data_IF_345598993606
#
_entry.id   IF_345598993606
#
_cell.length_a   1.000
_cell.length_b   1.000
_cell.length_c   1.000
_cell.angle_alpha   90.00
_cell.angle_beta   90.00
_cell.angle_gamma   90.00
#
_symmetry.space_group_name_H-M   'P 1'
#
loop_
_entity.id
_entity.type
_entity.pdbx_description
1 polymer ?
#
# COMPACT_ATOMS: atom_id res chain seq x y z
N UNK A 1 -31.18 35.54 3.44
CA UNK A 1 -29.65 35.33 4.48
C UNK A 1 -28.68 34.01 3.47
N UNK A 2 -27.79 34.64 3.10
CA UNK A 2 -26.84 34.09 2.25
C UNK A 2 -25.91 33.38 3.16
N UNK A 3 -26.12 32.07 2.70
CA UNK A 3 -24.68 31.45 3.41
C UNK A 3 -23.73 31.58 2.98
N UNK A 4 -22.65 32.10 3.56
CA UNK A 4 -21.13 32.12 3.32
C UNK A 4 -20.44 30.34 3.18
N UNK A 5 -20.07 30.13 2.06
CA UNK A 5 -19.47 28.86 1.53
C UNK A 5 -18.21 28.87 2.74
N UNK A 6 -17.78 27.85 3.53
CA UNK A 6 -16.99 27.83 4.99
C UNK A 6 -15.30 27.53 3.49
N UNK A 7 -14.46 28.29 3.65
CA UNK A 7 -12.88 28.10 2.86
C UNK A 7 -12.12 26.28 3.38
N UNK A 8 -12.29 26.30 2.21
CA UNK A 8 -10.90 25.03 3.01
C UNK A 8 -9.88 25.71 3.72
N UNK A 9 -9.79 25.13 5.16
CA UNK A 9 -8.67 25.53 5.55
C UNK A 9 -7.40 24.35 5.63
N UNK A 10 -6.62 24.96 4.32
CA UNK A 10 -5.49 24.33 4.35
C UNK A 10 -4.25 24.59 5.21
N UNK A 11 -4.33 23.36 5.83
CA UNK A 11 -3.14 22.82 6.57
C UNK A 11 -1.99 22.86 5.55
N UNK A 12 -1.16 23.79 5.47
CA UNK A 12 0.12 23.89 5.20
C UNK A 12 1.01 23.08 5.14
N UNK A 13 1.63 22.34 4.37
CA UNK A 13 2.67 21.41 5.03
C UNK A 13 3.67 22.13 5.41
N UNK A 14 4.04 23.20 5.88
CA UNK A 14 4.99 23.37 6.31
C UNK A 14 5.16 23.79 7.98
N UNK A 15 4.61 23.60 8.67
CA UNK A 15 4.60 23.49 9.85
C UNK A 15 5.04 21.98 10.97
N UNK A 16 3.95 21.33 9.81
CA UNK A 16 4.69 19.84 10.04
C UNK A 16 6.31 19.59 9.74
N UNK A 17 6.23 20.42 8.79
CA UNK A 17 8.02 19.96 8.36
C UNK A 17 9.01 20.89 9.12
N UNK A 18 8.05 21.66 9.78
CA UNK A 18 9.04 22.45 10.69
C UNK A 18 9.18 21.68 12.18
N UNK A 19 8.10 20.95 12.63
CA UNK A 19 8.13 20.42 13.50
C UNK A 19 8.97 19.04 13.22
N UNK A 20 9.30 18.34 12.76
CA UNK A 20 9.93 17.61 12.09
C UNK A 20 11.66 17.63 12.08
N UNK A 21 12.04 19.01 11.86
CA UNK A 21 13.36 19.71 11.64
C UNK A 21 13.68 20.02 13.27
N UNK A 22 12.38 20.50 14.53
CA UNK A 22 13.10 20.31 15.66
C UNK A 22 13.40 19.10 16.25
N UNK A 23 12.45 17.52 15.72
CA UNK A 23 13.12 16.65 16.74
C UNK A 23 14.61 15.80 15.63
N UNK A 24 15.09 16.67 14.40
CA UNK A 24 16.11 15.95 14.04
C UNK A 24 17.53 16.82 14.37
N UNK A 25 17.57 17.78 15.46
CA UNK A 25 18.05 19.03 16.13
C UNK A 25 18.87 17.73 17.18
N UNK A 26 18.53 16.37 17.89
CA UNK A 26 19.37 15.69 18.44
C UNK A 26 20.48 14.26 17.67
N UNK A 27 21.60 14.69 18.72
CA UNK A 27 23.22 13.61 17.76
C UNK A 27 22.32 12.56 17.49
N UNK A 28 22.45 11.84 16.79
CA UNK A 28 22.11 10.38 16.76
C UNK A 28 21.14 10.17 15.26
N UNK A 29 20.67 11.19 14.52
CA UNK A 29 19.82 10.97 13.68
C UNK A 29 20.75 11.74 12.00
N UNK A 30 21.52 10.18 11.55
CA UNK A 30 21.80 10.71 10.53
C UNK A 30 20.76 11.10 9.21
N UNK A 31 20.95 11.77 8.61
CA UNK A 31 20.33 12.37 7.30
C UNK A 31 20.31 11.40 6.23
N UNK A 32 18.90 10.30 6.92
CA UNK A 32 18.68 9.01 5.80
C UNK A 32 17.60 9.28 4.51
N UNK A 33 18.41 9.72 3.48
CA UNK A 33 18.34 10.06 2.40
C UNK A 33 16.70 9.86 1.62
N UNK A 34 15.97 8.08 2.28
CA UNK A 34 14.59 7.78 1.99
C UNK A 34 14.13 8.69 2.92
N UNK A 35 13.87 9.60 3.90
CA UNK A 35 13.02 10.56 4.48
C UNK A 35 12.35 12.18 3.74
N UNK A 36 13.76 12.68 2.89
CA UNK A 36 13.83 13.72 2.20
C UNK A 36 13.77 13.40 0.88
N UNK A 37 13.52 12.37 0.34
CA UNK A 37 13.15 11.78 -1.09
C UNK A 37 11.76 11.10 -0.91
N UNK A 38 11.16 11.11 0.36
CA UNK A 38 10.37 10.36 0.86
C UNK A 38 8.74 11.66 0.88
N UNK A 39 9.72 12.81 2.00
CA UNK A 39 9.08 14.33 1.62
C UNK A 39 8.18 14.65 0.19
N UNK A 40 9.98 14.71 -0.52
CA UNK A 40 9.91 15.57 -1.78
C UNK A 40 8.89 14.55 -2.62
N UNK A 41 8.87 13.01 -2.79
CA UNK A 41 7.77 12.44 -3.30
C UNK A 41 6.35 12.60 -3.24
N UNK A 42 5.79 12.97 -1.51
CA UNK A 42 4.94 12.91 -0.92
C UNK A 42 4.24 14.58 -1.05
N UNK A 43 4.97 15.60 -1.37
CA UNK A 43 5.02 16.58 -2.08
C UNK A 43 4.45 16.84 -3.20
N UNK A 44 5.08 16.36 -3.98
CA UNK A 44 4.68 15.81 -5.39
C UNK A 44 3.39 15.50 -5.65
N UNK A 45 3.30 14.36 -4.65
CA UNK A 45 1.63 14.08 -4.98
C UNK A 45 0.93 15.13 -4.46
N UNK A 46 1.10 15.71 -3.49
CA UNK A 46 -0.06 16.84 -2.71
C UNK A 46 -0.03 17.90 -3.22
N UNK A 47 1.20 18.22 -4.43
CA UNK A 47 1.30 19.07 -5.65
C UNK A 47 0.88 19.07 -6.85
N UNK A 48 1.18 17.61 -7.20
CA UNK A 48 0.35 16.85 -8.60
C UNK A 48 -0.93 17.13 -8.58
N UNK A 49 -1.94 17.45 -7.29
CA UNK A 49 -3.25 17.94 -6.95
C UNK A 49 -3.61 19.52 -7.83
N UNK A 50 -2.40 20.04 -7.59
CA UNK A 50 -2.44 21.81 -8.31
C UNK A 50 -2.14 21.67 -9.66
N UNK A 51 -0.97 21.08 -9.91
CA UNK A 51 -0.74 20.89 -11.37
C UNK A 51 -1.84 20.24 -12.13
N UNK A 52 -2.62 18.87 -12.04
CA UNK A 52 -3.61 18.68 -12.47
C UNK A 52 -5.06 19.31 -12.72
N UNK A 53 -5.24 20.27 -11.31
CA UNK A 53 -5.79 21.05 -11.49
C UNK A 53 -5.67 22.31 -12.62
N UNK A 54 -4.34 22.62 -12.91
CA UNK A 54 -4.22 23.47 -13.90
C UNK A 54 -4.36 22.75 -15.03
N UNK A 55 -3.92 21.57 -15.43
CA UNK A 55 -3.84 20.68 -16.77
C UNK A 55 -5.12 20.60 -17.07
N UNK A 56 -6.45 20.13 -15.90
CA UNK A 56 -7.74 20.42 -16.63
C UNK A 56 -8.03 21.30 -16.75
N UNK A 57 -7.77 22.74 -16.37
CA UNK A 57 -8.38 24.14 -16.22
C UNK A 57 -7.69 24.80 -17.69
N UNK A 58 -6.42 24.34 -17.97
CA UNK A 58 -5.87 24.10 -19.61
C UNK A 58 -6.99 23.45 -20.32
N UNK A 59 -7.35 22.40 -20.31
CA UNK A 59 -7.41 21.17 -21.14
C UNK A 59 -9.09 21.95 -21.24
N UNK A 60 -9.97 22.48 -20.67
CA UNK A 60 -11.01 23.16 -20.87
C UNK A 60 -11.16 24.49 -22.13
N UNK A 61 -9.73 25.38 -21.84
CA UNK A 61 -9.40 26.57 -22.60
C UNK A 61 -8.88 25.95 -23.61
N UNK A 62 -8.30 25.28 -24.17
CA UNK A 62 -7.27 25.52 -25.22
C UNK A 62 -7.71 23.99 -26.28
N UNK A 63 -8.49 23.11 -25.81
CA UNK A 63 -8.92 22.41 -27.28
C UNK A 63 -8.36 21.51 -28.26
N UNK A 64 -6.66 21.46 -27.69
CA UNK A 64 -6.05 20.98 -28.69
C UNK A 64 -5.93 19.07 -28.35
N UNK A 65 -6.16 18.43 -29.34
CA UNK A 65 -6.34 17.21 -29.34
C UNK A 65 -4.89 16.48 -30.24
N UNK A 66 -4.27 15.79 -28.68
CA UNK A 66 -2.93 14.86 -29.54
C UNK A 66 -3.14 13.99 -29.50
N UNK A 67 -2.97 12.94 -30.11
CA UNK A 67 -2.66 11.38 -30.52
C UNK A 67 -2.33 10.52 -28.94
N UNK A 68 -3.17 10.56 -28.39
CA UNK A 68 -3.51 9.10 -27.54
C UNK A 68 -4.65 8.50 -28.08
N UNK A 69 -5.14 8.21 -28.87
CA UNK A 69 -6.05 7.88 -29.45
C UNK A 69 -6.26 6.62 -30.02
N UNK A 70 -5.09 5.59 -29.92
CA UNK A 70 -5.14 4.58 -30.37
C UNK A 70 -4.43 2.98 -29.46
N UNK A 71 -5.01 3.39 -27.78
CA UNK A 71 -4.98 2.26 -26.90
C UNK A 71 -6.58 2.41 -25.54
N UNK A 72 -7.07 3.36 -26.41
CA UNK A 72 -8.34 3.96 -25.38
C UNK A 72 -9.99 3.39 -25.86
N UNK A 73 -9.72 2.14 -26.94
CA UNK A 73 -10.47 1.88 -27.93
C UNK A 73 -11.88 0.62 -27.25
N UNK A 74 -11.70 0.57 -25.67
CA UNK A 74 -12.54 -0.49 -25.19
C UNK A 74 -13.85 0.01 -24.50
N UNK A 75 -15.04 0.75 -25.11
CA UNK A 75 -15.82 0.95 -24.50
C UNK A 75 -16.13 0.21 -23.22
N UNK A 76 -16.32 1.18 -22.07
CA UNK A 76 -17.18 0.66 -21.16
C UNK A 76 -18.40 0.79 -20.94
N UNK A 77 -19.06 -0.18 -21.98
CA UNK A 77 -20.12 -0.54 -21.91
C UNK A 77 -21.05 -0.56 -20.16
N UNK A 78 -22.02 0.56 -19.76
CA UNK A 78 -22.32 0.50 -18.60
C UNK A 78 -23.69 -0.82 -19.12
N UNK A 79 -23.55 -1.75 -18.60
CA UNK A 79 -24.79 -2.92 -18.31
C UNK A 79 -24.49 -2.85 -17.05
N UNK A 80 -26.25 -1.84 -16.75
CA UNK A 80 -26.83 -1.46 -15.58
C UNK A 80 -27.71 -2.78 -15.31
N UNK A 81 -27.20 -3.99 -14.40
CA UNK A 81 -27.63 -5.19 -14.05
C UNK A 81 -28.31 -4.77 -12.77
N UNK A 82 -29.89 -5.41 -12.99
CA UNK A 82 -30.49 -4.30 -12.19
C UNK A 82 -30.74 -5.70 -11.22
N UNK A 83 -30.05 -6.78 -10.71
CA UNK A 83 -30.39 -7.80 -9.88
C UNK A 83 -29.87 -7.78 -8.48
N UNK A 84 -28.74 -6.15 -8.42
CA UNK A 84 -28.59 -6.34 -6.57
C UNK A 84 -29.48 -5.02 -6.32
N UNK A 85 -30.07 -5.29 -4.91
CA UNK A 85 -30.59 -3.91 -4.41
C UNK A 85 -29.59 -2.83 -3.88
N UNK A 86 -29.55 -1.71 -3.70
CA UNK A 86 -28.65 -0.43 -4.07
C UNK A 86 -27.94 -0.52 -2.77
N UNK A 87 -28.01 -1.06 -1.61
CA UNK A 87 -27.15 -0.68 -0.46
C UNK A 87 -26.55 -1.84 0.10
N UNK A 88 -26.04 -2.44 -0.54
CA UNK A 88 -24.67 -3.45 -0.39
C UNK A 88 -23.57 -3.37 -1.51
N UNK A 89 -22.80 -2.98 -0.69
CA UNK A 89 -21.33 -2.75 -1.82
C UNK A 89 -20.93 -3.97 -2.23
N UNK A 90 -21.63 -4.55 -3.80
CA UNK A 90 -22.07 -6.11 -4.13
C UNK A 90 -20.21 -6.20 -4.17
N UNK A 91 -20.53 -7.62 -4.05
CA UNK A 91 -18.78 -8.65 -3.88
C UNK A 91 -17.61 -8.10 -5.19
N UNK A 92 -16.84 -8.02 -5.22
CA UNK A 92 -15.67 -8.01 -5.61
C UNK A 92 -14.43 -8.63 -6.00
N UNK A 93 -14.95 -9.86 -6.55
CA UNK A 93 -14.35 -10.91 -7.30
C UNK A 93 -12.86 -10.47 -7.64
N UNK A 94 -12.25 -9.55 -8.41
CA UNK A 94 -11.02 -9.11 -8.44
C UNK A 94 -10.15 -8.39 -7.12
N UNK A 95 -10.93 -8.03 -6.27
CA UNK A 95 -10.56 -7.56 -4.85
C UNK A 95 -10.01 -9.10 -4.16
N UNK A 96 -10.85 -9.78 -3.95
CA UNK A 96 -10.72 -11.43 -3.36
C UNK A 96 -9.24 -12.43 -4.35
N UNK A 97 -9.47 -11.86 -5.39
CA UNK A 97 -8.40 -13.03 -6.46
C UNK A 97 -7.29 -11.80 -5.67
N UNK A 98 -6.68 -10.47 -5.84
CA UNK A 98 -5.72 -10.07 -5.50
C UNK A 98 -5.16 -10.33 -4.12
N UNK A 99 -6.16 -10.57 -3.37
CA UNK A 99 -5.52 -10.78 -2.18
C UNK A 99 -5.16 -12.30 -1.86
N UNK A 100 -5.58 -13.19 -2.77
CA UNK A 100 -4.97 -14.88 -2.85
C UNK A 100 -3.86 -14.51 -3.47
N UNK A 101 -3.37 -13.90 -4.22
CA UNK A 101 -2.54 -13.41 -4.91
C UNK A 101 -1.26 -12.81 -4.17
N UNK A 102 -1.57 -11.69 -3.22
CA UNK A 102 -0.84 -11.36 -1.98
C UNK A 102 -0.58 -12.61 -1.22
N UNK A 103 -0.97 -12.83 -0.80
CA UNK A 103 -1.14 -14.41 0.27
C UNK A 103 -0.04 -15.07 -0.24
N UNK A 104 -0.17 -15.91 -1.66
CA UNK A 104 0.67 -16.42 -2.46
C UNK A 104 1.85 -16.10 -2.10
N UNK A 105 1.95 -15.46 -3.02
CA UNK A 105 3.51 -14.14 -2.98
C UNK A 105 4.17 -13.80 -1.36
N UNK A 106 2.90 -14.12 -0.96
CA UNK A 106 4.23 -13.43 0.79
C UNK A 106 4.57 -15.21 1.18
N UNK A 107 3.62 -16.13 0.61
CA UNK A 107 3.96 -17.99 1.36
C UNK A 107 5.11 -18.20 0.72
N UNK A 108 5.43 -17.88 -0.90
CA UNK A 108 6.12 -18.27 -1.61
C UNK A 108 7.65 -17.41 -1.05
N UNK A 109 7.51 -15.98 -0.66
CA UNK A 109 8.99 -15.20 -0.22
C UNK A 109 9.26 -16.11 1.00
N UNK A 110 8.62 -16.64 2.24
CA UNK A 110 8.66 -17.35 3.15
C UNK A 110 9.34 -18.66 2.79
N UNK A 111 8.79 -18.95 1.78
CA UNK A 111 9.38 -20.90 1.95
C UNK A 111 11.10 -20.84 1.58
N UNK A 112 11.73 -19.97 0.82
CA UNK A 112 13.23 -19.61 0.55
C UNK A 112 13.73 -19.95 2.28
N UNK A 113 13.39 -19.27 3.09
CA UNK A 113 13.53 -19.76 4.60
C UNK A 113 13.59 -21.13 5.45
N UNK A 114 12.83 -22.04 4.63
CA UNK A 114 12.44 -23.47 5.13
C UNK A 114 13.78 -24.13 5.28
N UNK A 115 14.77 -23.72 4.24
CA UNK A 115 15.39 -25.17 3.87
C UNK A 115 16.01 -24.93 2.57
N UNK A 116 15.03 -25.02 1.64
CA UNK A 116 15.52 -24.95 -0.23
C UNK A 116 15.73 -23.85 -0.28
N UNK A 117 17.27 -23.88 -0.98
CA UNK A 117 17.88 -22.22 -1.18
C UNK A 117 17.52 -22.06 -2.65
N UNK A 118 15.87 -21.73 -2.72
CA UNK A 118 15.41 -21.61 -3.75
C UNK A 118 14.89 -20.01 -3.88
N UNK A 119 16.30 -19.03 -4.36
CA UNK A 119 16.34 -18.04 -4.07
C UNK A 119 15.39 -17.24 -4.91
N UNK A 120 14.90 -17.99 -6.70
CA UNK A 120 13.75 -17.33 -7.39
C UNK A 120 12.22 -16.83 -7.15
N UNK A 121 12.02 -17.62 -5.60
CA UNK A 121 11.34 -16.95 -4.75
C UNK A 121 11.14 -15.74 -4.53
N UNK A 122 12.25 -15.21 -4.30
CA UNK A 122 12.37 -13.66 -3.70
C UNK A 122 11.31 -12.88 -4.63
N UNK A 123 11.93 -12.92 -6.15
CA UNK A 123 10.86 -12.14 -7.24
C UNK A 123 9.70 -12.35 -6.93
N UNK A 124 8.77 -13.43 -7.31
CA UNK A 124 7.36 -13.71 -6.99
C UNK A 124 7.04 -12.79 -5.32
N UNK A 125 7.73 -12.89 -4.57
CA UNK A 125 7.47 -12.58 -3.09
C UNK A 125 7.50 -10.72 -3.45
N UNK A 126 8.19 -10.04 -4.08
CA UNK A 126 7.84 -8.66 -4.04
C UNK A 126 6.28 -7.90 -4.41
N UNK A 127 5.89 -9.12 -4.90
CA UNK A 127 3.97 -8.69 -5.01
C UNK A 127 3.38 -8.46 -3.88
N UNK A 128 3.92 -9.24 -3.03
CA UNK A 128 3.00 -9.28 -1.85
C UNK A 128 2.51 -7.94 -0.95
N UNK A 129 3.27 -7.61 -0.39
CA UNK A 129 3.13 -5.72 -0.17
C UNK A 129 2.09 -5.22 -1.19
N UNK A 130 2.83 -4.57 -2.07
CA UNK A 130 1.94 -3.77 -2.99
C UNK A 130 0.47 -4.20 -3.17
N UNK A 131 0.14 -5.69 -3.08
CA UNK A 131 -0.75 -6.44 -3.39
C UNK A 131 -1.89 -5.63 -2.25
N UNK A 132 -1.40 -6.17 -0.98
CA UNK A 132 -1.72 -5.71 0.57
C UNK A 132 -1.83 -4.54 0.60
N UNK A 133 -1.37 -3.62 0.19
CA UNK A 133 -1.37 -2.21 0.42
C UNK A 133 -2.56 -1.70 -0.80
N UNK A 134 -2.97 -2.12 -2.13
CA UNK A 134 -3.70 -2.04 -2.57
C UNK A 134 -5.26 -2.51 -2.25
N UNK A 135 -5.21 -3.76 -1.99
CA UNK A 135 -6.66 -4.50 -0.71
C UNK A 135 -6.96 -3.43 -0.18
N UNK A 136 -5.54 -2.95 0.78
CA UNK A 136 -6.42 -1.70 1.88
C UNK A 136 -6.92 -0.35 0.90
N UNK A 137 -6.20 0.10 -0.13
CA UNK A 137 -6.40 1.34 -0.45
C UNK A 137 -8.36 1.23 -1.29
N UNK A 138 -8.27 0.15 -1.70
CA UNK A 138 -10.11 -0.41 -2.11
C UNK A 138 -10.55 -0.65 -1.18
N UNK A 139 -10.80 -0.77 -0.24
CA UNK A 139 -11.67 -1.35 0.86
C UNK A 139 -11.71 -0.35 1.36
N UNK A 140 -11.02 0.85 1.42
CA UNK A 140 -11.30 1.83 2.26
C UNK A 140 -12.10 2.43 1.41
N UNK A 141 -11.81 2.70 -0.01
CA UNK A 141 -12.20 3.87 -0.64
C UNK A 141 -13.47 3.39 -1.41
N UNK A 142 -13.64 2.11 -1.23
CA UNK A 142 -15.65 1.67 -1.61
C UNK A 142 -15.93 1.96 -0.61
N UNK A 143 -15.60 1.65 1.24
CA UNK A 143 -16.67 1.76 2.41
C UNK A 143 -16.73 3.54 2.57
N UNK A 144 -16.04 4.19 2.02
CA UNK A 144 -15.98 5.91 2.42
C UNK A 144 -17.14 6.16 1.08
N UNK A 145 -16.91 5.69 -0.21
CA UNK A 145 -18.21 5.85 -1.06
C UNK A 145 -19.45 5.20 -0.80
N UNK A 146 -19.81 4.36 0.15
CA UNK A 146 -20.91 3.63 0.52
C UNK A 146 -21.46 3.90 1.70
N UNK A 147 -20.92 4.93 2.40
CA UNK A 147 -21.95 5.79 3.95
C UNK A 147 -21.68 7.03 3.62
N UNK A 148 -22.25 7.82 3.96
CA UNK A 148 -22.94 9.28 4.17
C UNK A 148 -22.03 10.26 5.25
N UNK A 149 -21.80 9.11 6.73
CA UNK A 149 -20.42 9.49 7.50
C UNK A 149 -19.85 8.77 8.21
N UNK A 150 -18.73 8.39 7.49
CA UNK A 150 -18.02 7.22 7.51
C UNK A 150 -17.42 7.69 9.22
N UNK A 151 -17.40 6.62 10.16
CA UNK A 151 -17.09 6.65 11.60
C UNK A 151 -16.06 5.48 11.28
N UNK A 152 -14.97 5.47 12.67
CA UNK A 152 -14.08 5.06 12.83
C UNK A 152 -14.16 3.75 13.30
N UNK A 153 -13.98 2.33 12.78
CA UNK A 153 -14.20 1.65 13.09
C UNK A 153 -13.63 1.09 14.49
N UNK A 154 -13.25 0.96 15.57
CA UNK A 154 -12.28 1.19 16.68
C UNK A 154 -11.79 -0.36 16.58
N UNK A 155 -13.07 -0.85 16.63
CA UNK A 155 -12.96 -2.51 17.18
C UNK A 155 -12.35 -3.19 15.96
N UNK A 156 -12.34 -2.31 14.65
CA UNK A 156 -11.47 -3.31 13.66
C UNK A 156 -9.96 -2.66 13.69
N UNK A 157 -9.97 -1.51 14.16
CA UNK A 157 -8.23 -1.28 14.20
C UNK A 157 -7.69 -1.84 15.82
N UNK A 158 -8.16 -1.77 16.58
CA UNK A 158 -7.97 -2.86 17.46
C UNK A 158 -7.72 -4.63 17.36
N UNK A 159 -8.59 -5.28 16.82
CA UNK A 159 -8.39 -6.42 16.34
C UNK A 159 -6.90 -6.54 15.32
N UNK A 160 -7.12 -5.33 14.66
CA UNK A 160 -5.64 -5.37 13.68
C UNK A 160 -4.27 -5.34 14.70
N UNK A 161 -4.40 -4.33 15.67
CA UNK A 161 -3.24 -4.63 16.49
C UNK A 161 -3.07 -5.65 17.44
N UNK A 162 -3.74 -5.81 17.57
CA UNK A 162 -4.22 -7.43 18.30
C UNK A 162 -3.30 -8.69 17.70
N UNK A 163 -3.65 -8.91 16.43
CA UNK A 163 -3.24 -9.61 15.65
C UNK A 163 -2.03 -8.84 15.30
N UNK A 164 -1.41 -8.06 14.93
CA UNK A 164 0.02 -7.32 14.79
C UNK A 164 0.95 -7.91 16.01
N UNK A 165 0.46 -7.85 16.99
CA UNK A 165 1.24 -8.06 18.37
C UNK A 165 1.27 -9.64 18.48
N UNK A 166 0.47 -10.05 18.35
CA UNK A 166 0.26 -11.31 18.34
C UNK A 166 1.36 -12.27 16.84
N UNK A 167 1.29 -11.80 16.06
CA UNK A 167 1.92 -12.39 15.05
C UNK A 167 3.04 -11.76 15.56
N UNK A 168 4.05 -11.15 15.90
CA UNK A 168 5.49 -10.78 16.24
C UNK A 168 6.15 -11.97 16.72
N UNK A 169 5.15 -12.73 17.76
CA UNK A 169 5.99 -14.01 18.49
C UNK A 169 6.27 -15.04 17.35
N UNK A 170 5.56 -15.64 16.49
CA UNK A 170 5.77 -16.56 15.56
C UNK A 170 6.49 -16.15 14.56
N UNK A 171 6.56 -15.05 14.03
CA UNK A 171 7.41 -13.85 12.83
C UNK A 171 9.00 -13.95 13.25
N UNK A 172 9.39 -13.44 14.90
CA UNK A 172 10.80 -13.46 15.46
C UNK A 172 10.78 -15.18 15.66
N UNK A 173 10.38 -16.10 15.69
CA UNK A 173 10.75 -17.53 15.91
C UNK A 173 11.46 -18.05 14.63
N UNK A 174 10.41 -17.40 13.24
CA UNK A 174 10.74 -18.46 11.91
C UNK A 174 12.45 -17.48 11.49
N UNK A 175 11.98 -16.39 11.93
CA UNK A 175 13.29 -14.75 11.46
C UNK A 175 13.87 -14.09 12.78
N UNK A 176 15.13 -15.37 13.26
CA UNK A 176 15.50 -15.09 13.92
C UNK A 176 16.48 -13.99 14.14
N UNK A 177 17.21 -13.86 13.16
CA UNK A 177 17.98 -12.89 12.64
C UNK A 177 17.18 -11.40 12.78
N UNK A 178 16.18 -11.21 12.45
CA UNK A 178 15.07 -9.89 11.63
C UNK A 178 15.12 -8.80 12.97
N UNK A 179 15.86 -7.68 12.99
CA UNK A 179 15.72 -6.66 13.08
C UNK A 179 14.80 -5.36 13.14
N UNK A 180 13.96 -6.04 11.97
CA UNK A 180 12.89 -4.83 11.80
C UNK A 180 11.28 -5.86 12.36
N UNK A 181 10.27 -4.85 12.32
CA UNK A 181 8.84 -5.58 13.01
C UNK A 181 8.20 -6.55 11.69
N UNK A 182 7.13 -7.33 12.03
CA UNK A 182 6.69 -7.90 10.93
C UNK A 182 5.87 -6.73 9.93
N UNK A 183 5.36 -7.31 9.09
CA UNK A 183 4.58 -6.05 7.77
C UNK A 183 3.37 -5.50 8.50
N UNK A 184 2.89 -6.39 9.36
CA UNK A 184 1.30 -5.49 9.85
C UNK A 184 1.57 -3.69 10.32
N UNK A 185 2.47 -3.42 11.91
CA UNK A 185 2.42 -2.12 12.00
C UNK A 185 2.80 -1.30 10.68
N UNK A 186 3.28 -1.48 9.52
CA UNK A 186 3.60 -0.76 8.04
C UNK A 186 2.04 -0.42 7.46
N UNK A 187 1.40 -1.49 7.48
CA UNK A 187 0.04 -1.37 7.29
C UNK A 187 -0.82 -0.95 7.96
N UNK A 188 -0.85 -1.31 8.87
CA UNK A 188 -1.24 -0.47 10.05
C UNK A 188 -1.72 1.12 9.96
N UNK A 189 -0.11 1.48 10.11
CA UNK A 189 0.36 2.92 9.88
C UNK A 189 -0.59 3.42 8.72
N UNK A 190 -0.10 3.00 7.37
CA UNK A 190 -0.78 3.49 6.07
C UNK A 190 -2.14 2.97 5.83
N UNK A 191 -2.87 2.72 6.45
CA UNK A 191 -4.21 2.66 6.76
C UNK A 191 -4.45 3.82 7.25
N UNK A 192 -3.96 4.10 8.77
CA UNK A 192 -4.68 5.02 9.08
C UNK A 192 -4.46 6.78 8.50
N UNK A 193 -3.41 6.48 8.09
CA UNK A 193 -2.96 8.14 6.90
C UNK A 193 -4.15 7.53 6.09
N UNK A 194 -4.23 6.84 5.48
CA UNK A 194 -5.27 6.81 3.84
C UNK A 194 -6.72 7.01 4.62
N UNK A 195 -7.13 6.66 5.95
CA UNK A 195 -8.07 7.11 6.34
C UNK A 195 -8.31 8.27 6.78
N UNK A 196 -7.50 9.13 7.41
CA UNK A 196 -7.50 10.30 7.88
C UNK A 196 -7.80 11.04 6.79
N UNK A 197 -6.74 11.01 5.14
CA UNK A 197 -7.09 11.44 4.45
C UNK A 197 -8.46 11.49 3.53
N UNK A 198 -8.80 10.62 3.55
CA UNK A 198 -10.19 10.53 2.87
C UNK A 198 -11.43 11.19 4.02
N UNK A 199 -11.69 10.53 5.14
CA UNK A 199 -12.76 10.53 5.80
C UNK A 199 -12.75 12.04 6.79
N UNK A 200 -11.54 13.02 6.53
CA UNK A 200 -11.32 14.23 7.29
C UNK A 200 -12.08 14.69 8.11
N UNK A 201 -12.39 13.85 8.88
CA UNK A 201 -12.42 14.03 10.38
C UNK A 201 -11.75 14.06 11.11
N UNK A 202 -11.76 15.69 12.68
CA UNK A 202 -10.91 15.66 13.29
C UNK A 202 -9.78 14.57 13.85
N UNK A 203 -10.77 13.65 14.34
CA UNK A 203 -10.32 12.20 15.09
C UNK A 203 -9.48 11.32 14.17
N UNK A 204 -9.77 11.17 12.67
CA UNK A 204 -9.26 10.22 11.62
C UNK A 204 -8.22 11.43 10.96
N UNK A 205 -8.20 12.74 11.29
CA UNK A 205 -6.67 13.53 11.17
C UNK A 205 -5.86 13.62 12.59
N UNK A 206 -6.10 13.92 13.14
CA UNK A 206 -5.59 13.05 14.77
C UNK A 206 -4.69 11.91 14.80
N UNK A 207 -4.90 11.03 13.97
CA UNK A 207 -5.22 9.26 14.17
C UNK A 207 -3.85 9.40 12.64
N UNK A 208 -4.17 10.25 11.56
CA UNK A 208 -3.17 10.38 10.54
C UNK A 208 -1.58 10.95 10.80
N UNK A 209 -1.83 11.98 11.70
CA UNK A 209 -0.45 12.72 12.47
C UNK A 209 -0.25 11.70 13.12
N UNK A 210 -0.24 11.34 14.14
CA UNK A 210 -0.08 10.62 14.93
C UNK A 210 0.67 8.81 13.96
N UNK A 211 0.08 8.30 13.30
CA UNK A 211 0.38 7.29 11.88
C UNK A 211 1.69 8.16 11.24
N UNK A 212 2.15 9.15 10.56
CA UNK A 212 2.72 9.80 10.00
C UNK A 212 4.11 10.41 11.07
N UNK A 213 3.95 10.61 12.40
CA UNK A 213 4.98 10.70 12.85
C UNK A 213 5.77 9.43 13.85
N UNK A 214 4.64 8.56 13.52
CA UNK A 214 5.57 7.02 14.33
C UNK A 214 6.34 6.52 13.11
N UNK A 215 5.73 6.97 11.61
CA UNK A 215 6.12 6.08 10.59
C UNK A 215 7.50 6.65 10.36
N UNK A 216 7.95 7.98 10.69
CA UNK A 216 9.16 8.92 10.29
C UNK A 216 10.22 8.53 11.69
N UNK A 217 9.33 8.00 12.99
CA UNK A 217 10.19 7.78 14.11
C UNK A 217 10.63 6.17 13.93
N UNK A 218 9.88 5.57 13.47
CA UNK A 218 10.20 4.15 13.65
C UNK A 218 10.52 3.75 12.43
N UNK A 219 11.00 4.12 11.62
CA UNK A 219 10.82 3.79 10.33
C UNK A 219 12.30 3.10 9.90
N UNK A 220 13.07 3.04 10.65
CA UNK A 220 14.05 1.61 10.90
C UNK A 220 13.52 0.65 11.42
N UNK A 221 12.76 0.67 11.97
CA UNK A 221 11.88 -0.89 12.13
C UNK A 221 11.02 -1.29 11.36
N UNK A 222 10.76 -0.42 10.75
CA UNK A 222 9.59 -0.56 9.89
C UNK A 222 9.68 -1.64 8.54
N UNK A 223 9.29 -2.68 8.46
CA UNK A 223 9.86 -3.42 7.25
C UNK A 223 9.77 -2.95 5.70
N UNK A 224 9.09 -1.92 5.47
CA UNK A 224 9.49 -1.05 4.34
C UNK A 224 9.48 0.64 4.52
N UNK A 225 9.77 0.81 5.52
CA UNK A 225 9.98 2.18 6.23
C UNK A 225 8.64 3.17 5.73
N UNK A 226 9.07 4.30 5.88
CA UNK A 226 7.93 5.11 5.37
C UNK A 226 6.98 5.38 4.11
N UNK A 227 8.22 4.92 2.84
CA UNK A 227 7.64 4.91 1.71
C UNK A 227 6.59 3.89 1.48
N UNK A 228 6.69 2.57 1.88
CA UNK A 228 5.85 1.57 2.94
C UNK A 228 4.48 1.79 3.09
N UNK A 229 4.59 3.00 4.19
CA UNK A 229 3.77 3.27 4.99
C UNK A 229 2.73 4.52 4.47
N UNK A 230 3.09 4.83 3.11
CA UNK A 230 2.48 5.67 2.54
C UNK A 230 1.63 5.44 1.29
N UNK A 231 2.62 3.88 0.65
CA UNK A 231 1.75 3.44 -0.40
C UNK A 231 0.26 3.43 -0.29
N UNK A 232 -0.42 2.68 0.97
CA UNK A 232 -1.70 2.86 0.68
C UNK A 232 -2.30 4.03 0.44
N UNK A 233 -1.53 5.28 0.67
CA UNK A 233 -2.15 6.40 0.52
C UNK A 233 -2.25 6.75 -0.94
N UNK A 234 -1.03 6.28 -1.33
CA UNK A 234 -0.26 6.72 -3.09
C UNK A 234 -1.76 6.03 -3.97
N UNK A 235 -1.87 4.59 -3.64
CA UNK A 235 -2.83 3.85 -4.26
C UNK A 235 -4.48 4.46 -4.39
N UNK A 236 -4.84 5.05 -2.99
CA UNK A 236 -5.95 5.89 -2.79
C UNK A 236 -6.39 6.68 -3.89
N UNK A 237 -5.01 7.58 -4.42
CA UNK A 237 -5.29 8.97 -4.65
C UNK A 237 -4.85 8.53 -6.62
N UNK A 238 -4.69 7.18 -6.69
CA UNK A 238 -4.40 6.22 -7.87
C UNK A 238 -5.43 5.70 -8.65
N UNK A 239 -6.27 4.94 -7.89
CA UNK A 239 -7.44 4.07 -8.17
C UNK A 239 -8.64 4.17 -9.19
N UNK A 240 -8.87 5.35 -9.38
CA UNK A 240 -9.81 5.80 -10.13
C UNK A 240 -9.06 6.47 -11.38
N UNK A 241 -8.31 6.32 -11.87
CA UNK A 241 -7.14 7.53 -12.82
C UNK A 241 -6.90 6.07 -13.42
N UNK A 242 -6.05 6.97 -14.98
CA UNK A 242 -5.47 5.92 -16.32
C UNK A 242 -4.25 5.05 -15.51
N UNK A 243 -4.15 4.47 -16.04
CA UNK A 243 -3.13 2.99 -15.78
C UNK A 243 -1.26 3.60 -15.30
N UNK A 244 -1.41 5.06 -16.43
CA UNK A 244 -0.06 5.53 -16.55
C UNK A 244 0.03 6.77 -15.06
N UNK A 245 -1.01 6.46 -13.82
CA UNK A 245 -0.72 6.97 -13.11
C UNK A 245 -0.38 6.00 -11.98
N UNK A 246 0.11 4.80 -12.45
CA UNK A 246 0.61 3.82 -11.96
C UNK A 246 1.93 4.21 -11.15
N UNK A 247 2.38 4.76 -12.26
CA UNK A 247 4.17 5.26 -11.87
C UNK A 247 4.40 6.25 -10.36
N UNK A 248 3.33 6.54 -9.85
CA UNK A 248 3.35 6.89 -8.62
C UNK A 248 3.43 5.69 -7.77
N UNK A 249 2.70 4.64 -7.28
CA UNK A 249 2.64 3.81 -6.58
C UNK A 249 4.16 2.84 -6.77
N UNK A 250 4.38 2.59 -8.19
CA UNK A 250 5.34 1.67 -8.86
C UNK A 250 6.79 2.54 -7.64
N UNK A 251 7.34 3.65 -8.01
CA UNK A 251 8.14 4.83 -7.76
C UNK A 251 8.12 4.57 -6.09
N UNK A 252 7.16 4.86 -5.42
CA UNK A 252 7.13 4.19 -3.75
C UNK A 252 6.83 2.85 -3.31
N UNK A 253 7.02 1.79 -4.41
CA UNK A 253 6.93 0.59 -4.08
C UNK A 253 8.26 0.20 -4.25
N UNK A 254 9.09 0.65 -5.21
CA UNK A 254 10.60 0.26 -5.21
C UNK A 254 11.27 1.05 -4.32
N UNK A 255 10.91 2.37 -3.75
CA UNK A 255 11.08 3.09 -2.60
C UNK A 255 11.23 2.46 -1.32
N UNK A 256 9.90 1.57 -1.01
CA UNK A 256 9.61 1.17 0.31
C UNK A 256 10.05 -0.63 0.31
N UNK A 257 10.47 -1.28 -0.69
CA UNK A 257 10.58 -2.66 -1.38
C UNK A 257 11.80 -2.82 -2.05
N UNK A 258 12.69 -2.44 -2.47
CA UNK A 258 13.86 -2.50 -2.90
C UNK A 258 14.62 -2.10 -1.57
N UNK A 259 15.89 -3.35 -1.67
CA UNK A 259 16.87 -2.91 -0.26
C UNK A 259 18.03 -2.67 -0.82
N UNK A 260 18.87 -2.10 -0.41
CA UNK A 260 20.59 -1.97 -0.96
C UNK A 260 21.07 -2.74 -1.40
N UNK A 261 20.82 -3.90 -0.64
CA UNK A 261 21.58 -5.37 -1.48
C UNK A 261 20.91 -5.75 -3.49
N UNK A 262 19.68 -5.04 -3.33
CA UNK A 262 18.99 -5.64 -4.80
C UNK A 262 19.72 -4.74 -5.47
N UNK A 263 20.16 -3.37 -5.16
CA UNK A 263 20.87 -2.57 -6.14
C UNK A 263 22.02 -2.70 -6.25
N UNK A 264 22.68 -3.11 -5.59
CA UNK A 264 24.37 -3.64 -5.17
C UNK A 264 24.64 -5.02 -6.64
N UNK A 265 23.76 -5.63 -6.04
CA UNK A 265 23.63 -7.33 -7.24
C UNK A 265 22.80 -7.01 -8.24
N UNK A 266 22.01 -6.14 -8.65
CA UNK A 266 21.35 -5.75 -9.81
C UNK A 266 22.71 -4.97 -10.55
N UNK A 267 23.66 -3.99 -10.55
CA UNK A 267 24.53 -4.04 -10.53
C UNK A 267 25.78 -4.59 -11.28
N UNK A 268 25.80 -5.81 -10.49
CA UNK A 268 27.07 -6.73 -11.01
C UNK A 268 26.03 -7.85 -11.92
N UNK A 269 25.07 -7.65 -12.15
CA UNK A 269 24.31 -8.57 -13.59
C UNK A 269 23.41 -10.09 -12.57
N UNK A 270 23.17 -9.70 -10.90
CA UNK A 270 22.36 -11.21 -10.89
C UNK A 270 20.82 -10.67 -10.94
N UNK A 271 20.39 -12.04 -11.44
CA UNK A 271 18.84 -11.90 -12.42
C UNK A 271 18.50 -11.86 -11.20
N UNK A 272 18.49 -12.31 -9.95
CA UNK A 272 17.53 -12.67 -8.83
C UNK A 272 17.01 -11.12 -8.42
N UNK A 273 18.12 -10.34 -8.14
CA UNK A 273 17.97 -8.69 -7.73
C UNK A 273 17.72 -8.01 -8.71
N UNK A 274 18.07 -8.30 -10.56
CA UNK A 274 17.38 -7.56 -11.39
C UNK A 274 15.88 -7.93 -11.59
N UNK A 275 15.32 -9.37 -11.60
CA UNK A 275 14.14 -9.45 -11.25
C UNK A 275 13.30 -8.70 -10.16
N UNK A 276 13.95 -8.63 -9.19
CA UNK A 276 13.21 -8.69 -7.89
C UNK A 276 13.11 -6.83 -8.27
N UNK A 277 13.88 -6.62 -8.70
CA UNK A 277 13.44 -4.57 -8.86
C UNK A 277 12.62 -4.48 -10.05
N UNK A 278 12.35 -5.51 -10.69
CA UNK A 278 11.59 -5.35 -11.79
C UNK A 278 9.90 -5.89 -11.36
N UNK A 279 9.97 -6.60 -10.39
CA UNK A 279 9.05 -6.97 -9.79
C UNK A 279 8.05 -5.92 -8.97
N UNK A 280 9.14 -5.08 -8.36
CA UNK A 280 8.87 -3.68 -7.34
C UNK A 280 8.43 -2.86 -8.82
N UNK A 281 8.68 -2.65 -9.65
CA UNK A 281 8.16 -1.54 -10.33
C UNK A 281 6.84 -2.08 -11.54
N UNK A 282 6.45 -3.09 -11.46
CA UNK A 282 5.58 -3.66 -11.72
C UNK A 282 3.99 -4.13 -11.20
N UNK A 283 4.63 -4.58 -10.04
CA UNK A 283 3.63 -5.00 -8.97
C UNK A 283 2.21 -4.21 -8.60
N UNK A 284 2.80 -2.39 -8.45
CA UNK A 284 1.39 -1.59 -8.41
C UNK A 284 0.53 -1.52 -9.73
N UNK A 285 1.64 -1.99 -10.90
CA UNK A 285 1.04 -1.92 -12.54
C UNK A 285 0.03 -3.13 -12.84
N UNK A 286 0.18 -4.29 -11.79
CA UNK A 286 -0.37 -5.23 -12.11
C UNK A 286 -1.78 -5.86 -11.27
N UNK A 287 -1.13 -5.20 -10.37
CA UNK A 287 -2.78 -5.08 -9.19
C UNK A 287 -3.76 -4.50 -9.50
N UNK A 288 -2.99 -3.42 -10.14
CA UNK A 288 -4.40 -2.08 -11.01
C UNK A 288 -5.03 -2.49 -12.21
N UNK A 289 -4.04 -3.03 -12.93
CA UNK A 289 -4.77 -3.80 -13.81
C UNK A 289 -5.92 -4.91 -13.45
N UNK A 290 -5.11 -5.89 -12.79
CA UNK A 290 -6.21 -6.92 -11.69
C UNK A 290 -7.49 -6.84 -11.80
N UNK A 291 -7.79 -5.66 -10.86
CA UNK A 291 -8.67 -4.82 -10.17
C UNK A 291 -9.74 -3.97 -11.22
N UNK A 292 -9.36 -4.52 -12.88
CA UNK A 292 -10.16 -3.85 -13.55
C UNK A 292 -10.84 -4.94 -14.22
N UNK A 293 -9.91 -6.43 -13.82
CA UNK A 293 -10.46 -7.16 -15.12
C UNK A 293 -11.76 -7.70 -14.31
N UNK A 294 -12.79 -8.43 -14.78
CA UNK A 294 -13.59 -9.36 -14.37
C UNK A 294 -13.61 -10.96 -14.50
N UNK A 295 -13.09 -11.20 -13.11
CA UNK A 295 -12.98 -12.49 -13.07
C UNK A 295 -14.24 -13.25 -13.22
N UNK A 296 -14.37 -14.79 -14.51
CA UNK A 296 -15.31 -15.18 -14.23
C UNK A 296 -15.53 -16.45 -13.73
N UNK A 297 -14.55 -17.16 -13.41
CA UNK A 297 -14.38 -17.99 -12.38
C UNK A 297 -15.09 -17.84 -10.99
N UNK A 298 -15.25 -18.40 -9.64
CA UNK A 298 -15.34 -18.47 -8.46
C UNK A 298 -14.21 -18.67 -7.60
N UNK A 299 -13.54 -17.12 -7.51
CA UNK A 299 -12.96 -17.06 -5.95
C UNK A 299 -13.36 -17.41 -4.78
N UNK A 300 -12.52 -17.62 -4.19
CA UNK A 300 -13.37 -17.56 -2.49
C UNK A 300 -13.03 -16.50 -1.58
N UNK A 301 -13.99 -15.98 -1.40
CA UNK A 301 -13.96 -14.50 -0.15
C UNK A 301 -13.07 -14.81 1.02
N UNK A 302 -11.95 -13.90 1.26
CA UNK A 302 -11.37 -13.72 1.85
C UNK A 302 -11.67 -12.85 3.05
N UNK A 303 -12.29 -13.09 4.01
CA UNK A 303 -13.17 -12.62 5.15
C UNK A 303 -12.30 -12.67 6.36
N UNK A 304 -13.16 -12.91 7.78
CA UNK A 304 -12.35 -12.86 8.94
C UNK A 304 -10.99 -13.77 9.33
N UNK A 305 -11.61 -15.22 8.76
CA UNK A 305 -10.72 -16.20 9.09
C UNK A 305 -9.41 -16.11 8.33
N UNK A 306 -9.03 -14.88 7.24
CA UNK A 306 -7.84 -14.79 7.10
C UNK A 306 -6.86 -14.13 7.70
N UNK A 307 -7.09 -13.39 9.29
CA UNK A 307 -6.47 -12.65 10.24
C UNK A 307 -5.70 -14.02 10.32
N UNK A 308 -6.15 -15.39 11.02
CA UNK A 308 -5.38 -16.21 11.24
C UNK A 308 -3.97 -16.62 10.51
N UNK A 309 -4.50 -16.81 9.12
CA UNK A 309 -3.11 -16.85 8.13
C UNK A 309 -2.14 -16.63 8.41
N UNK A 310 -1.90 -15.12 8.91
CA UNK A 310 -1.01 -14.55 9.00
C UNK A 310 0.01 -15.37 10.67
N UNK A 311 -0.01 -15.10 11.42
CA UNK A 311 0.31 -16.18 12.45
C UNK A 311 0.56 -17.48 11.69
N UNK A 312 -0.42 -18.20 11.71
CA UNK A 312 -0.55 -19.65 11.01
C UNK A 312 0.34 -20.22 10.15
N UNK A 313 0.99 -19.07 9.23
CA UNK A 313 1.37 -19.46 8.33
C UNK A 313 3.53 -20.10 8.79
N UNK A 314 3.64 -18.59 9.51
CA UNK A 314 5.04 -18.42 9.90
C UNK A 314 5.46 -19.87 10.93
N UNK A 315 4.30 -20.46 11.93
CA UNK A 315 4.31 -21.62 12.61
C UNK A 315 4.24 -22.79 11.72
N UNK A 316 4.02 -22.52 10.51
CA UNK A 316 3.90 -23.99 9.81
C UNK A 316 4.80 -24.11 9.16
N UNK A 317 5.61 -22.75 8.41
CA UNK A 317 6.70 -22.93 7.59
C UNK A 317 7.80 -23.43 8.95
N UNK A 318 7.75 -22.40 9.94
CA UNK A 318 9.05 -23.16 11.21
C UNK A 318 8.50 -24.82 11.40
N UNK A 319 7.39 -25.26 11.22
CA UNK A 319 7.11 -26.97 11.79
C UNK A 319 7.86 -27.65 10.37
N UNK A 320 7.25 -26.95 9.07
CA UNK A 320 8.48 -27.75 7.85
C UNK A 320 10.11 -27.98 8.02
N UNK A 321 10.51 -26.11 8.33
CA UNK A 321 11.84 -26.24 8.61
C UNK A 321 12.14 -27.30 9.75
N UNK A 322 12.22 -27.63 10.90
CA UNK A 322 12.48 -28.25 12.11
C UNK A 322 11.92 -29.54 11.32
N UNK A 323 11.16 -30.27 10.63
CA UNK A 323 10.77 -31.63 9.80
C UNK A 323 12.50 -31.62 8.90
N UNK A 324 11.94 -30.89 8.06
CA UNK A 324 13.18 -30.13 6.65
C UNK A 324 14.92 -30.75 7.46
N UNK A 325 15.30 -30.22 8.75
CA UNK A 325 16.15 -30.84 9.41
C UNK A 325 16.64 -32.20 9.95
N UNK A 326 15.80 -32.67 10.58
CA UNK A 326 15.76 -33.93 10.90
C UNK A 326 15.60 -35.06 10.18
N UNK A 327 14.89 -34.45 8.60
CA UNK A 327 15.31 -35.69 7.33
C UNK A 327 16.25 -35.74 6.83
#
# INVERSE_FOLDING_TARGET
MIRRPRSPLIVTVGPLMTLVRLFHRCPGFGADAGVVVTGELLALVCHGRFLVGLSCALYRKTGVAVMYCLLDSLPVRSDMDLSSPPFLPGRNKALDLLKWLAMLSMVLDHLRYVGWSINELYVPGRFAFPFFCLAIAVNLSRRSAAVIAPRVQWRYLMWLLAFATLSEIPYRLFMADATVLNVMPTLLLGLLIAQGWQQQTPVTRVMALVALLLGVMFQKYLMFGMAGVLLPLVFVLVLNRSLGYAVFPAVFCVAGNAWPEMFAGASWGDPISIGSLIACLIAPVSGLALLRIKPRFRVMPMRRWAYGIYPLHFLALLGLREVLRVV
#
